data_IF_983106562104
#
_entry.id   IF_983106562104
#
_cell.length_a   1.000
_cell.length_b   1.000
_cell.length_c   1.000
_cell.angle_alpha   90.00
_cell.angle_beta   90.00
_cell.angle_gamma   90.00
#
_symmetry.space_group_name_H-M   'P 1'
#
loop_
_entity.id
_entity.type
_entity.pdbx_description
1 polymer ?
#
# COMPACT_ATOMS: atom_id res chain seq x y z
N UNK A 1 28.58 0.15 34.92
CA UNK A 1 27.47 -0.77 35.53
C UNK A 1 27.15 -1.98 34.51
N UNK A 2 27.09 -3.17 34.21
CA UNK A 2 26.95 -4.23 33.62
C UNK A 2 25.46 -4.40 34.62
N UNK A 3 24.75 -4.93 33.72
CA UNK A 3 23.40 -5.13 33.99
C UNK A 3 22.89 -6.13 32.45
N UNK A 4 23.15 -7.46 32.81
CA UNK A 4 22.25 -8.38 32.12
C UNK A 4 21.27 -8.63 32.70
N UNK A 5 20.13 -8.56 31.97
CA UNK A 5 18.55 -9.65 32.34
C UNK A 5 18.26 -9.90 30.63
N UNK A 6 18.43 -11.60 31.37
CA UNK A 6 17.79 -12.92 30.99
C UNK A 6 16.69 -13.04 30.17
N UNK A 7 16.47 -13.94 29.15
CA UNK A 7 16.22 -14.57 28.03
C UNK A 7 15.47 -15.40 28.64
N UNK A 8 13.57 -15.69 28.12
CA UNK A 8 12.87 -16.18 28.48
C UNK A 8 12.03 -16.90 27.26
N UNK A 9 12.54 -17.75 26.87
CA UNK A 9 11.89 -18.71 26.05
C UNK A 9 10.43 -19.17 25.83
N UNK A 10 9.81 -19.20 25.50
CA UNK A 10 8.17 -19.44 25.43
C UNK A 10 8.08 -20.03 24.40
N UNK A 11 8.22 -21.42 23.77
CA UNK A 11 7.65 -21.99 23.11
C UNK A 11 6.38 -22.67 23.13
N UNK A 12 5.47 -22.29 22.84
CA UNK A 12 3.97 -22.83 22.57
C UNK A 12 3.76 -23.67 21.46
N UNK A 13 3.92 -24.76 21.56
CA UNK A 13 3.62 -25.81 21.03
C UNK A 13 1.49 -25.95 21.13
N UNK A 14 1.28 -26.15 19.83
CA UNK A 14 -0.26 -26.32 19.68
C UNK A 14 -0.48 -26.77 18.30
N UNK A 15 -0.57 -28.18 18.24
CA UNK A 15 -1.14 -29.38 17.24
C UNK A 15 -2.05 -29.86 17.99
N UNK A 16 -3.33 -29.70 17.14
CA UNK A 16 -4.75 -30.05 16.99
C UNK A 16 -5.43 -30.51 15.42
N UNK A 17 -5.12 -31.74 15.45
CA UNK A 17 -6.13 -32.51 13.98
C UNK A 17 -7.13 -32.41 14.35
N UNK A 18 -8.18 -32.25 13.00
CA UNK A 18 -9.45 -32.44 13.00
C UNK A 18 -9.39 -32.74 11.32
N UNK A 19 -9.66 -33.98 11.23
CA UNK A 19 -10.54 -34.74 10.61
C UNK A 19 -11.15 -34.57 9.37
N UNK A 20 -11.03 -35.39 8.28
CA UNK A 20 -11.67 -35.51 6.82
C UNK A 20 -12.53 -35.92 6.86
N UNK A 21 -13.95 -35.32 6.62
CA UNK A 21 -15.08 -36.15 6.24
C UNK A 21 -15.41 -35.95 4.79
N UNK A 22 -15.03 -37.16 4.37
CA UNK A 22 -16.00 -37.66 3.02
C UNK A 22 -17.35 -37.91 2.96
N UNK A 23 -17.92 -36.72 2.60
CA UNK A 23 -19.55 -36.79 2.67
C UNK A 23 -20.03 -36.81 0.88
N UNK A 24 -19.94 -38.28 0.70
CA UNK A 24 -20.49 -38.82 -1.06
C UNK A 24 -21.86 -38.57 -1.16
N UNK A 25 -22.29 -37.40 -1.80
CA UNK A 25 -23.83 -37.34 -2.33
C UNK A 25 -23.55 -37.38 -4.27
N UNK A 26 -24.44 -38.11 -4.14
CA UNK A 26 -24.60 -38.41 -5.89
C UNK A 26 -25.76 -37.01 -5.72
N UNK A 27 -25.56 -36.81 -7.44
CA UNK A 27 -27.02 -36.04 -7.62
C UNK A 27 -26.55 -35.48 -9.09
N UNK A 28 -27.08 -36.62 -10.37
CA UNK A 28 -27.60 -36.37 -11.31
C UNK A 28 -27.15 -35.36 -12.21
N UNK A 29 -25.77 -35.08 -13.03
CA UNK A 29 -26.64 -34.82 -14.40
C UNK A 29 -27.30 -33.59 -14.98
N UNK A 30 -27.17 -32.42 -15.18
CA UNK A 30 -27.78 -31.57 -15.96
C UNK A 30 -26.14 -31.05 -17.18
N UNK A 31 -26.09 -31.62 -18.25
CA UNK A 31 -25.39 -31.04 -19.65
C UNK A 31 -26.25 -29.85 -19.62
N UNK A 32 -25.47 -28.69 -19.94
CA UNK A 32 -25.89 -27.56 -20.79
C UNK A 32 -24.46 -26.89 -21.29
N UNK A 33 -24.36 -27.60 -22.06
CA UNK A 33 -22.73 -26.87 -23.02
C UNK A 33 -23.31 -25.53 -23.09
N UNK A 34 -22.35 -24.54 -22.58
CA UNK A 34 -22.51 -23.22 -22.94
C UNK A 34 -20.94 -22.94 -23.15
N UNK A 35 -20.22 -22.29 -23.88
CA UNK A 35 -19.13 -22.70 -24.57
C UNK A 35 -18.44 -21.79 -23.51
N UNK A 36 -17.46 -22.54 -23.72
CA UNK A 36 -16.07 -21.77 -22.56
C UNK A 36 -15.27 -21.33 -23.77
N UNK A 37 -15.54 -20.11 -24.00
CA UNK A 37 -14.47 -19.19 -24.55
C UNK A 37 -13.68 -18.78 -23.71
N UNK A 38 -12.44 -19.78 -23.56
CA UNK A 38 -11.31 -19.24 -22.94
C UNK A 38 -10.61 -17.88 -23.71
N UNK A 39 -11.41 -16.85 -22.56
CA UNK A 39 -10.58 -15.16 -22.99
C UNK A 39 -9.18 -15.45 -22.51
N UNK A 40 -8.49 -15.68 -23.58
CA UNK A 40 -6.75 -15.22 -23.52
C UNK A 40 -6.77 -13.83 -22.68
N UNK A 41 -7.27 -13.98 -21.60
CA UNK A 41 -6.42 -12.53 -20.81
C UNK A 41 -5.42 -12.56 -20.44
N UNK A 42 -4.78 -11.81 -21.70
CA UNK A 42 -3.64 -11.55 -21.68
C UNK A 42 -3.10 -10.23 -20.61
N UNK A 43 -2.91 -10.95 -19.31
CA UNK A 43 -2.54 -10.12 -18.32
C UNK A 43 -1.70 -8.84 -18.39
N UNK A 44 -2.60 -7.38 -18.69
CA UNK A 44 -1.36 -6.10 -18.54
C UNK A 44 -1.23 -6.43 -17.58
N UNK A 45 0.35 -6.69 -17.67
CA UNK A 45 1.65 -6.37 -16.74
C UNK A 45 1.56 -4.76 -16.66
N UNK A 46 0.86 -4.34 -15.19
CA UNK A 46 0.96 -3.11 -14.32
C UNK A 46 2.48 -2.30 -14.50
N UNK A 47 2.96 -1.14 -15.21
CA UNK A 47 4.13 -0.60 -14.99
C UNK A 47 4.30 0.03 -13.42
N UNK A 48 5.29 -0.04 -12.71
CA UNK A 48 5.53 0.47 -11.67
C UNK A 48 5.48 2.00 -11.72
N UNK A 49 4.64 2.40 -10.73
CA UNK A 49 4.78 4.28 -10.50
C UNK A 49 5.75 4.08 -9.59
N UNK A 50 6.07 4.03 -8.58
CA UNK A 50 7.47 3.48 -7.35
C UNK A 50 7.29 2.52 -6.80
N UNK A 51 8.18 2.18 -6.08
CA UNK A 51 8.12 1.20 -5.13
C UNK A 51 8.05 2.01 -3.60
N UNK A 52 7.32 1.79 -3.11
CA UNK A 52 7.10 2.35 -1.71
C UNK A 52 8.01 2.07 -0.80
N UNK A 53 8.45 1.00 -0.66
CA UNK A 53 9.80 0.79 0.10
C UNK A 53 10.87 1.50 0.16
N UNK A 54 11.19 2.10 -1.10
CA UNK A 54 12.08 2.93 -1.32
C UNK A 54 11.96 4.45 -0.99
N UNK A 55 11.30 4.33 -0.40
CA UNK A 55 10.31 6.25 0.21
C UNK A 55 9.85 6.54 1.41
N UNK A 56 8.73 5.23 2.09
CA UNK A 56 8.10 5.02 3.11
C UNK A 56 8.74 5.24 4.00
N UNK A 57 8.38 6.15 5.22
CA UNK A 57 9.42 5.81 6.43
C UNK A 57 10.75 6.40 6.10
N UNK A 58 10.84 6.76 4.93
CA UNK A 58 12.80 7.78 4.89
C UNK A 58 12.44 8.51 5.20
N UNK A 59 14.00 9.26 5.54
CA UNK A 59 14.38 10.65 5.84
C UNK A 59 14.65 11.14 4.80
N UNK A 60 14.76 12.60 4.52
CA UNK A 60 15.00 13.28 3.21
C UNK A 60 15.73 13.01 2.46
N UNK A 61 17.15 13.03 2.97
CA UNK A 61 18.37 12.45 2.25
C UNK A 61 18.18 11.34 1.48
N UNK A 62 17.01 10.11 2.13
CA UNK A 62 17.10 8.87 1.19
C UNK A 62 16.14 9.05 0.44
N UNK A 63 15.10 9.88 0.47
CA UNK A 63 14.30 10.08 -0.58
C UNK A 63 14.34 10.54 -1.43
N UNK A 64 15.56 11.62 -1.30
CA UNK A 64 16.57 12.31 -2.22
C UNK A 64 17.51 11.40 -3.11
N UNK A 65 17.98 10.37 -2.73
CA UNK A 65 18.27 9.90 -3.43
C UNK A 65 17.93 8.52 -4.28
N UNK A 66 16.81 8.28 -3.84
CA UNK A 66 15.88 7.54 -4.83
C UNK A 66 15.18 8.66 -6.37
N UNK A 67 14.41 9.79 -5.56
CA UNK A 67 13.42 10.71 -6.45
C UNK A 67 14.54 11.71 -7.14
N UNK A 68 16.32 12.02 -6.75
CA UNK A 68 16.48 13.11 -7.05
C UNK A 68 16.59 14.38 -5.92
N UNK A 69 17.03 15.20 -6.20
CA UNK A 69 17.11 16.41 -4.60
C UNK A 69 15.43 16.89 -4.86
N UNK A 70 15.08 17.18 -4.11
CA UNK A 70 14.04 18.06 -3.92
C UNK A 70 13.89 19.53 -4.31
N UNK A 71 13.33 20.19 -5.15
CA UNK A 71 13.32 21.29 -5.81
C UNK A 71 13.07 22.15 -4.91
N UNK A 72 12.38 22.03 -4.38
CA UNK A 72 11.83 22.91 -3.01
C UNK A 72 11.58 22.08 -1.65
N UNK A 73 11.61 23.27 -0.54
CA UNK A 73 11.15 22.31 0.59
C UNK A 73 10.67 23.17 1.56
N UNK A 74 9.24 23.49 2.03
CA UNK A 74 8.95 24.09 3.38
C UNK A 74 8.28 23.78 4.58
N UNK A 75 8.28 24.53 5.58
CA UNK A 75 7.60 24.60 6.99
C UNK A 75 5.99 24.09 6.19
N UNK A 76 5.27 23.23 6.93
CA UNK A 76 4.07 23.13 7.06
C UNK A 76 3.37 22.55 8.44
N UNK A 77 2.08 23.27 8.60
CA UNK A 77 1.13 23.07 9.67
C UNK A 77 -0.29 22.37 9.49
N UNK A 78 -0.73 21.84 10.44
CA UNK A 78 -2.10 21.20 10.19
C UNK A 78 -1.92 19.84 9.31
N UNK A 79 -2.75 19.07 9.29
CA UNK A 79 -2.30 17.55 8.98
C UNK A 79 -1.50 17.15 8.01
N UNK A 80 -1.05 16.36 8.45
CA UNK A 80 -1.38 15.18 9.60
C UNK A 80 -0.17 15.29 10.84
N UNK A 81 0.07 16.73 10.49
CA UNK A 81 1.14 17.85 12.01
C UNK A 81 0.36 18.66 12.78
N UNK A 82 -0.32 18.34 12.82
CA UNK A 82 -1.70 19.28 13.98
C UNK A 82 -0.62 19.75 15.02
N UNK A 83 0.16 18.63 15.86
CA UNK A 83 0.37 18.84 16.86
C UNK A 83 2.20 18.78 17.03
N UNK A 84 2.89 18.63 15.51
CA UNK A 84 4.47 18.58 15.27
C UNK A 84 4.81 19.49 13.90
N UNK A 85 6.01 20.15 13.75
CA UNK A 85 6.50 20.52 13.33
C UNK A 85 6.87 19.45 11.80
N UNK A 86 6.19 20.07 10.74
CA UNK A 86 6.25 19.23 9.47
C UNK A 86 7.14 20.27 8.22
N UNK A 87 7.98 19.14 7.42
CA UNK A 87 8.49 19.77 6.42
C UNK A 87 7.72 18.74 4.86
N UNK A 88 7.41 19.81 3.94
CA UNK A 88 6.95 19.23 2.54
C UNK A 88 8.22 19.68 1.72
N UNK A 89 8.14 18.56 0.70
CA UNK A 89 9.43 18.45 0.02
C UNK A 89 8.59 18.48 -1.22
N UNK A 90 8.51 18.78 -2.28
CA UNK A 90 8.29 18.57 -3.96
C UNK A 90 9.36 18.00 -4.73
N UNK A 91 9.31 17.01 -5.70
CA UNK A 91 10.07 16.70 -6.53
C UNK A 91 9.76 16.15 -7.96
N UNK A 92 10.41 16.29 -8.89
CA UNK A 92 10.12 15.70 -10.61
C UNK A 92 9.18 16.58 -10.80
N UNK A 93 9.02 17.71 -10.92
CA UNK A 93 8.19 18.88 -10.89
C UNK A 93 7.28 19.15 -10.39
N UNK A 94 6.88 19.12 -9.20
CA UNK A 94 5.52 18.39 -8.24
C UNK A 94 5.38 17.11 -8.64
N UNK A 95 5.64 16.08 -9.39
CA UNK A 95 5.12 14.76 -9.63
C UNK A 95 5.04 14.22 -7.99
N UNK A 96 5.92 14.13 -7.24
CA UNK A 96 6.11 14.04 -5.97
C UNK A 96 5.75 15.06 -5.15
N UNK A 97 4.97 15.18 -3.70
CA UNK A 97 4.58 15.92 -2.62
C UNK A 97 4.81 14.91 -1.78
N UNK A 98 6.15 15.34 -1.00
CA UNK A 98 6.14 14.25 0.30
C UNK A 98 6.28 15.28 1.58
N UNK A 99 5.58 15.12 2.54
CA UNK A 99 5.53 15.51 3.87
C UNK A 99 6.31 14.62 4.85
N UNK A 100 7.42 14.91 5.42
CA UNK A 100 8.18 14.40 6.64
C UNK A 100 7.64 14.68 7.85
N UNK A 101 7.19 13.89 9.08
CA UNK A 101 6.79 13.81 10.45
C UNK A 101 8.07 13.37 11.05
N UNK A 102 8.05 14.32 12.09
CA UNK A 102 9.22 13.86 12.76
C UNK A 102 10.22 13.85 12.39
N UNK A 103 10.78 13.92 11.17
CA UNK A 103 12.12 13.96 9.98
C UNK A 103 11.77 13.08 8.60
N UNK A 104 11.15 11.88 9.04
CA UNK A 104 10.45 10.92 7.99
C UNK A 104 9.20 10.89 6.85
N UNK A 105 9.44 10.22 6.02
CA UNK A 105 8.07 10.37 5.10
C UNK A 105 7.12 9.88 5.78
N UNK A 106 5.56 10.81 5.50
CA UNK A 106 4.64 10.42 6.14
C UNK A 106 3.58 9.84 5.58
N UNK A 107 3.05 11.03 4.90
CA UNK A 107 2.13 11.57 3.67
C UNK A 107 3.00 11.84 2.02
N UNK A 108 2.77 11.30 1.46
CA UNK A 108 3.36 10.95 -0.20
C UNK A 108 2.03 11.03 -1.04
N UNK A 109 1.86 12.44 -2.03
CA UNK A 109 1.14 12.36 -3.10
C UNK A 109 1.91 11.99 -4.25
N UNK A 110 1.53 11.57 -4.77
CA UNK A 110 2.14 10.86 -6.48
C UNK A 110 0.84 11.81 -7.22
N UNK A 111 1.28 12.86 -8.14
CA UNK A 111 0.13 13.38 -9.14
C UNK A 111 0.30 12.96 -10.50
N UNK A 112 -0.80 13.22 -11.25
CA UNK A 112 -0.73 12.98 -12.61
C UNK A 112 -0.61 11.33 -13.10
N UNK A 113 -0.83 10.33 -12.03
CA UNK A 113 -1.22 9.21 -12.28
C UNK A 113 -2.37 8.67 -13.66
N UNK A 114 -2.30 7.55 -14.20
CA UNK A 114 -2.99 7.05 -14.73
C UNK A 114 -4.27 6.52 -13.73
N UNK A 115 -5.60 6.53 -14.30
CA UNK A 115 -6.55 6.08 -13.55
C UNK A 115 -6.52 4.56 -13.44
N UNK A 116 -6.13 4.26 -12.29
CA UNK A 116 -6.33 3.11 -11.37
C UNK A 116 -7.66 2.69 -10.39
N UNK A 117 -8.60 3.62 -10.61
CA UNK A 117 -9.31 3.40 -9.37
C UNK A 117 -10.99 2.38 -9.58
N UNK A 118 -10.79 1.73 -10.74
CA UNK A 118 -11.30 0.29 -10.93
C UNK A 118 -10.50 -1.04 -10.90
N UNK A 119 -9.35 -0.70 -11.14
CA UNK A 119 -8.44 -1.59 -10.85
C UNK A 119 -8.06 -2.38 -9.22
N UNK A 120 -8.32 -3.87 -8.99
CA UNK A 120 -7.92 -4.30 -7.90
C UNK A 120 -6.70 -4.82 -7.74
N UNK A 121 -5.73 -4.27 -9.03
CA UNK A 121 -4.40 -4.85 -8.43
C UNK A 121 -3.48 -3.54 -8.66
N UNK A 122 -3.93 -2.45 -8.88
CA UNK A 122 -3.43 -0.93 -8.85
C UNK A 122 -2.38 -0.83 -7.50
N UNK A 123 -2.56 -1.94 -6.08
CA UNK A 123 -1.51 -0.98 -5.26
C UNK A 123 -0.69 -2.01 -5.85
N UNK A 124 -0.50 -2.60 -6.17
CA UNK A 124 1.02 -3.28 -7.00
C UNK A 124 2.14 -2.95 -7.67
N UNK A 125 1.38 -1.80 -8.81
CA UNK A 125 2.01 -0.22 -9.18
C UNK A 125 2.91 0.09 -8.36
N UNK A 126 2.69 0.14 -6.80
CA UNK A 126 3.26 0.89 -5.71
C UNK A 126 4.69 -0.15 -4.63
N UNK A 127 4.55 -1.42 -5.57
CA UNK A 127 5.74 -2.51 -4.90
C UNK A 127 5.31 -3.27 -4.04
N UNK A 128 4.04 -3.22 -3.78
CA UNK A 128 3.17 -3.85 -2.51
C UNK A 128 2.98 -5.33 -3.03
N UNK A 129 2.42 -6.16 -2.51
CA UNK A 129 2.23 -7.16 -2.88
C UNK A 129 0.32 -6.93 -2.99
N UNK A 130 -0.51 -7.88 -3.90
CA UNK A 130 -2.28 -7.94 -4.40
C UNK A 130 -2.53 -7.89 -3.01
N UNK A 131 -3.14 -6.96 -2.77
CA UNK A 131 -4.73 -6.97 -1.82
C UNK A 131 -5.60 -6.69 -2.26
N UNK A 132 -6.76 -7.08 -1.44
CA UNK A 132 -8.58 -6.58 -1.69
C UNK A 132 -8.58 -4.84 -0.98
N UNK A 133 -9.14 -3.98 -1.40
CA UNK A 133 -9.30 -2.97 -1.62
C UNK A 133 -10.28 -2.71 -0.41
N UNK A 134 -10.29 -2.32 0.74
CA UNK A 134 -11.09 -1.49 2.17
C UNK A 134 -12.45 -0.98 1.70
N UNK A 135 -12.39 -0.12 0.72
CA UNK A 135 -13.23 0.52 0.39
C UNK A 135 -13.17 0.72 -1.87
N UNK A 136 -14.02 0.83 -2.19
CA UNK A 136 -13.94 0.73 -3.57
C UNK A 136 -15.17 1.89 -4.43
N UNK A 137 -14.78 2.90 -4.62
CA UNK A 137 -15.86 3.25 -5.42
C UNK A 137 -15.24 3.86 -6.87
N UNK A 138 -15.17 2.74 -7.83
CA UNK A 138 -14.54 2.88 -9.61
C UNK A 138 -14.76 4.22 -10.29
N UNK A 139 -15.10 5.20 -9.69
CA UNK A 139 -14.83 6.68 -10.49
C UNK A 139 -14.38 7.97 -9.44
N UNK A 140 -14.53 7.41 -8.25
CA UNK A 140 -13.60 8.55 -7.27
C UNK A 140 -12.16 7.85 -6.34
N UNK A 141 -12.44 6.99 -5.58
CA UNK A 141 -11.69 6.28 -4.90
C UNK A 141 -11.40 4.74 -4.56
N UNK A 142 -10.49 4.34 -4.47
CA UNK A 142 -10.40 3.27 -4.62
C UNK A 142 -9.27 3.37 -3.19
N UNK A 143 -9.62 2.12 -2.11
CA UNK A 143 -8.47 2.84 -0.37
C UNK A 143 -8.22 1.50 0.07
N UNK A 144 -7.10 1.29 0.28
CA UNK A 144 -6.63 0.41 1.40
C UNK A 144 -5.88 1.28 2.00
N UNK A 145 -6.43 -0.42 4.11
CA UNK A 145 -5.79 0.40 4.82
C UNK A 145 -5.39 -0.85 5.15
N UNK A 146 -4.04 -0.58 6.41
CA UNK A 146 -3.35 -1.46 7.04
C UNK A 146 -2.37 -2.67 6.10
N UNK A 147 -1.66 -2.05 5.03
CA UNK A 147 -1.06 -2.40 4.20
C UNK A 147 0.38 -2.58 4.64
N UNK A 148 1.48 -3.49 4.93
CA UNK A 148 2.98 -3.26 5.06
C UNK A 148 3.31 -2.28 5.74
N UNK A 149 2.36 -1.94 6.81
CA UNK A 149 2.79 -1.06 7.62
C UNK A 149 2.31 0.64 7.41
N UNK A 150 1.73 0.65 6.39
CA UNK A 150 0.81 1.63 5.91
C UNK A 150 -0.30 2.24 6.48
N UNK A 151 -0.59 2.87 7.10
CA UNK A 151 -1.84 3.36 7.38
C UNK A 151 -2.84 3.38 6.44
N UNK A 152 -3.14 3.74 4.98
CA UNK A 152 -3.85 4.43 4.17
C UNK A 152 -3.01 4.70 2.46
N UNK A 153 -3.79 3.84 1.59
CA UNK A 153 -3.69 4.33 0.35
C UNK A 153 -5.19 4.00 -0.27
N UNK A 154 -4.77 5.27 -1.21
CA UNK A 154 -5.92 6.27 -1.98
C UNK A 154 -5.58 6.50 -3.23
N UNK A 155 -5.90 5.78 -4.23
CA UNK A 155 -6.38 6.10 -5.54
C UNK A 155 -7.22 6.71 -6.16
N UNK A 156 -7.25 7.84 -6.55
CA UNK A 156 -8.06 8.63 -7.00
C UNK A 156 -7.96 8.98 -8.72
N UNK A 157 -8.51 9.37 -9.64
CA UNK A 157 -8.25 9.45 -10.91
C UNK A 157 -7.35 9.69 -11.41
N UNK A 158 -6.70 11.17 -10.58
CA UNK A 158 -5.43 11.90 -10.78
C UNK A 158 -4.05 11.56 -10.28
N UNK A 159 -4.64 10.94 -8.81
CA UNK A 159 -3.48 11.11 -8.16
C UNK A 159 -3.58 9.98 -7.41
N UNK A 160 -2.36 9.51 -6.84
CA UNK A 160 -2.72 8.83 -5.93
C UNK A 160 -2.08 9.38 -4.08
N UNK A 161 -2.75 9.48 -3.20
CA UNK A 161 -2.41 9.77 -1.89
C UNK A 161 -2.05 8.26 -0.52
N UNK A 162 -0.72 8.34 -0.18
CA UNK A 162 -0.31 7.48 0.98
C UNK A 162 -0.30 8.03 2.09
N UNK A 163 -0.51 7.62 3.30
CA UNK A 163 -0.36 7.79 4.77
C UNK A 163 0.34 7.05 5.32
N UNK A 164 1.71 6.92 6.34
CA UNK A 164 2.33 5.69 6.69
C UNK A 164 1.48 5.52 7.93
N UNK A 165 1.78 6.60 9.04
CA UNK A 165 1.22 6.70 10.23
C UNK A 165 -0.39 7.26 10.29
N UNK A 166 -1.00 7.16 11.10
CA UNK A 166 -2.06 7.43 11.87
C UNK A 166 -1.84 8.79 12.03
N UNK A 167 -2.79 10.01 11.49
CA UNK A 167 -2.81 11.13 12.05
C UNK A 167 -2.46 11.48 13.81
N UNK A 168 -1.94 12.52 14.56
CA UNK A 168 -1.92 12.95 15.51
C UNK A 168 -3.44 13.02 16.28
#
# INVERSE_FOLDING_TARGET
>A
MKRMMNLTVAASLAALLFMTGCGNSEQEVTQTENASAAENTTEKKLEPIIDLKLIGSKTLAEVEAVLGKAESTEKVKGFPCEQSDCQRAFFKNGQFEVIFKSGSADRITINNTPDLTDNDDAIQTLGLPASKPTFKNGKIVTRWNNVENINEINFFPSYVLIQITKPD
#
